data_IF_572467681389
#
_entry.id   IF_572467681389
#
_cell.length_a   1.000
_cell.length_b   1.000
_cell.length_c   1.000
_cell.angle_alpha   90.00
_cell.angle_beta   90.00
_cell.angle_gamma   90.00
#
_symmetry.space_group_name_H-M   'P 1'
#
loop_
_entity.id
_entity.type
_entity.pdbx_description
1 polymer ?
#
# COMPACT_ATOMS: atom_id res chain seq x y z
N UNK A 1 11.28 29.12 37.22
CA UNK A 1 11.60 28.21 37.32
C UNK A 1 12.43 27.35 36.97
N UNK A 2 13.25 26.51 37.59
CA UNK A 2 14.24 25.67 37.38
C UNK A 2 13.61 24.58 36.04
N UNK A 3 14.64 24.52 34.86
CA UNK A 3 13.90 23.09 34.22
C UNK A 3 14.67 22.19 35.05
N UNK A 4 13.38 20.87 34.98
CA UNK A 4 13.57 19.31 35.08
C UNK A 4 13.60 18.16 33.86
N UNK A 5 14.22 17.82 33.94
CA UNK A 5 13.60 16.54 33.38
C UNK A 5 12.80 15.26 34.41
N UNK A 6 12.00 14.91 33.71
CA UNK A 6 10.94 13.87 34.25
C UNK A 6 11.49 13.02 34.87
N UNK A 7 11.22 12.21 36.73
CA UNK A 7 11.60 11.18 36.53
C UNK A 7 13.01 11.56 37.51
N UNK A 8 13.59 12.82 37.97
CA UNK A 8 14.90 13.17 38.56
C UNK A 8 14.05 13.70 40.01
N UNK A 9 15.27 13.76 40.66
CA UNK A 9 15.32 14.25 42.19
C UNK A 9 15.05 16.15 41.94
N UNK A 10 15.52 17.01 40.96
CA UNK A 10 15.52 18.09 40.21
C UNK A 10 14.05 18.24 40.27
N UNK A 11 12.90 17.33 39.60
CA UNK A 11 11.87 17.32 39.33
C UNK A 11 10.91 17.35 40.58
N UNK A 12 11.11 16.72 41.33
CA UNK A 12 10.52 17.62 43.03
C UNK A 12 11.30 18.56 44.06
N UNK A 13 11.57 18.68 43.46
CA UNK A 13 12.45 20.05 44.43
C UNK A 13 10.97 21.40 44.10
N UNK A 14 11.18 22.12 44.77
CA UNK A 14 10.32 23.10 44.88
C UNK A 14 10.58 24.65 43.85
N UNK A 15 9.75 24.77 43.08
CA UNK A 15 10.04 26.02 42.11
C UNK A 15 10.72 25.36 40.50
N UNK A 16 10.32 24.01 40.77
CA UNK A 16 11.19 23.32 39.34
C UNK A 16 9.71 23.56 38.79
N UNK A 17 10.14 23.00 37.32
CA UNK A 17 9.03 23.08 36.38
C UNK A 17 9.72 21.78 35.54
N UNK A 18 9.15 20.41 35.08
CA UNK A 18 9.19 19.62 34.81
C UNK A 18 8.91 19.74 32.85
N UNK A 19 9.87 19.54 32.65
CA UNK A 19 9.66 19.62 30.78
C UNK A 19 9.18 18.13 30.44
N UNK A 20 8.00 18.34 29.57
CA UNK A 20 7.40 17.49 29.02
C UNK A 20 8.48 16.32 28.37
N UNK A 21 7.89 15.15 27.93
CA UNK A 21 8.66 14.50 26.91
C UNK A 21 9.06 14.92 25.36
N UNK A 22 9.85 14.79 24.77
CA UNK A 22 10.24 15.50 23.41
C UNK A 22 9.14 14.28 22.44
N UNK A 23 8.88 14.82 21.27
CA UNK A 23 7.77 14.58 20.35
C UNK A 23 8.38 13.21 20.15
N UNK A 24 7.75 11.95 20.13
CA UNK A 24 8.09 10.91 19.35
C UNK A 24 8.22 10.57 18.01
N UNK A 25 7.44 11.40 17.39
CA UNK A 25 7.19 11.47 16.05
C UNK A 25 6.85 10.15 15.08
N UNK A 26 5.61 9.80 16.03
CA UNK A 26 5.34 8.63 15.98
C UNK A 26 4.63 8.67 14.43
N UNK A 27 4.01 9.41 13.73
CA UNK A 27 2.71 9.96 12.52
C UNK A 27 3.66 10.87 11.76
N UNK A 28 5.02 11.21 11.98
CA UNK A 28 5.57 12.04 11.24
C UNK A 28 6.12 11.08 9.75
N UNK A 29 5.88 11.61 8.59
CA UNK A 29 6.87 10.91 7.28
C UNK A 29 7.70 11.08 7.26
N UNK A 30 8.79 9.82 6.80
CA UNK A 30 9.85 9.83 6.49
C UNK A 30 10.03 9.35 5.64
N UNK A 31 11.05 10.08 4.78
CA UNK A 31 11.84 10.22 3.64
C UNK A 31 12.14 8.58 3.20
N UNK A 32 11.74 8.58 1.87
CA UNK A 32 12.23 7.35 1.26
C UNK A 32 13.76 7.48 0.76
N UNK A 33 14.15 5.96 0.84
CA UNK A 33 15.27 5.79 0.64
C UNK A 33 15.93 5.36 -1.43
N UNK A 34 16.67 6.57 -1.53
CA UNK A 34 16.85 5.93 -3.10
C UNK A 34 16.44 4.72 -3.63
N UNK A 35 15.76 4.50 -4.76
CA UNK A 35 15.33 2.91 -4.81
C UNK A 35 16.15 2.45 -5.97
N UNK A 36 16.59 1.14 -5.94
CA UNK A 36 16.95 0.50 -7.52
C UNK A 36 16.06 0.49 -8.28
N UNK A 37 14.36 0.80 -8.04
CA UNK A 37 13.50 1.22 -9.48
C UNK A 37 14.45 2.44 -10.06
N UNK A 38 14.27 3.52 -9.34
CA UNK A 38 14.75 4.64 -10.17
C UNK A 38 16.19 4.61 -10.81
N UNK A 39 16.86 4.30 -10.23
CA UNK A 39 18.35 3.85 -10.86
C UNK A 39 18.33 2.86 -12.20
N UNK A 40 17.55 1.77 -12.46
CA UNK A 40 16.91 1.33 -13.57
C UNK A 40 16.44 1.99 -14.57
N UNK A 41 15.42 2.35 -14.21
CA UNK A 41 14.52 3.64 -15.15
C UNK A 41 15.34 4.11 -15.93
N UNK A 42 16.23 5.20 -15.06
CA UNK A 42 17.30 6.16 -15.64
C UNK A 42 18.57 5.71 -16.63
N UNK A 43 18.45 3.97 -16.00
CA UNK A 43 19.61 3.45 -17.10
C UNK A 43 18.86 2.77 -18.44
N UNK A 44 17.55 2.86 -18.66
CA UNK A 44 16.39 2.57 -19.44
C UNK A 44 17.06 0.72 -19.60
N UNK A 45 17.36 0.14 -18.72
CA UNK A 45 17.44 -1.29 -18.14
C UNK A 45 15.92 -1.72 -18.05
N UNK A 46 14.47 -1.25 -17.98
CA UNK A 46 13.22 -1.57 -17.66
C UNK A 46 13.37 -2.59 -19.39
N UNK A 47 12.00 -3.47 -19.46
CA UNK A 47 11.44 -3.32 -20.33
C UNK A 47 10.10 -3.04 -20.78
N UNK A 48 9.90 -1.85 -20.48
CA UNK A 48 8.75 -0.84 -20.47
C UNK A 48 8.97 0.25 -20.83
N UNK A 49 7.89 0.99 -21.61
CA UNK A 49 8.46 2.34 -22.35
C UNK A 49 7.06 2.89 -22.10
N UNK A 50 6.92 3.97 -22.32
CA UNK A 50 5.92 5.18 -22.73
C UNK A 50 5.29 5.12 -23.71
N UNK A 51 4.04 5.01 -23.85
CA UNK A 51 3.25 4.72 -24.90
C UNK A 51 1.81 5.81 -24.59
N UNK A 52 1.76 6.73 -25.96
CA UNK A 52 1.14 8.17 -25.85
C UNK A 52 -0.40 7.26 -26.82
N UNK A 53 -1.65 7.08 -26.07
CA UNK A 53 -2.60 6.27 -26.49
C UNK A 53 -3.56 7.78 -26.48
N UNK A 54 -4.52 7.74 -27.74
CA UNK A 54 -5.32 8.87 -28.18
C UNK A 54 -6.58 8.95 -26.47
N UNK A 55 -6.43 7.87 -26.04
CA UNK A 55 -7.34 7.42 -25.04
C UNK A 55 -6.67 7.41 -23.34
N UNK A 56 -5.31 7.92 -23.49
CA UNK A 56 -4.47 8.18 -22.50
C UNK A 56 -2.88 7.65 -22.35
N UNK A 57 -2.22 7.76 -21.78
CA UNK A 57 -1.22 7.51 -21.49
C UNK A 57 -1.11 5.62 -20.48
N UNK A 58 -0.59 4.61 -21.41
CA UNK A 58 0.05 3.48 -21.10
C UNK A 58 1.46 3.16 -21.13
N UNK A 59 1.79 2.35 -20.60
CA UNK A 59 2.87 1.64 -19.91
C UNK A 59 2.87 0.31 -21.28
N UNK A 60 4.26 0.53 -22.47
CA UNK A 60 4.42 -0.29 -23.22
C UNK A 60 5.32 -1.40 -23.20
N UNK A 61 5.12 -2.90 -22.74
CA UNK A 61 5.73 -3.92 -22.50
C UNK A 61 6.89 -4.21 -23.49
N UNK A 62 7.66 -3.85 -24.08
CA UNK A 62 8.78 -4.45 -24.57
C UNK A 62 9.23 -5.38 -24.77
N UNK A 63 8.67 -5.88 -23.79
CA UNK A 63 8.88 -8.45 -23.56
C UNK A 63 7.38 -8.49 -22.93
N UNK A 64 6.84 -9.54 -23.89
CA UNK A 64 5.74 -10.37 -22.90
C UNK A 64 5.88 -10.31 -21.55
N UNK A 65 4.57 -10.51 -20.86
CA UNK A 65 4.80 -10.21 -19.26
C UNK A 65 5.38 -11.63 -18.56
N UNK A 66 4.76 -12.40 -19.35
CA UNK A 66 4.73 -14.20 -19.53
C UNK A 66 5.76 -14.78 -19.42
N UNK A 67 6.99 -13.74 -20.50
CA UNK A 67 8.23 -14.47 -20.62
C UNK A 67 9.28 -13.69 -19.48
N UNK A 68 9.00 -12.72 -18.79
CA UNK A 68 10.17 -11.98 -18.20
C UNK A 68 10.24 -12.91 -16.82
N UNK A 69 11.74 -12.33 -16.51
CA UNK A 69 12.12 -12.88 -14.67
C UNK A 69 11.88 -12.50 -13.63
N UNK A 70 10.81 -12.88 -13.07
CA UNK A 70 10.33 -12.47 -11.89
C UNK A 70 10.56 -12.40 -10.41
N UNK A 71 11.51 -13.22 -10.35
CA UNK A 71 12.57 -13.17 -9.28
C UNK A 71 13.58 -12.07 -9.41
N UNK A 72 13.97 -11.35 -10.82
CA UNK A 72 14.45 -10.04 -10.99
C UNK A 72 13.51 -8.66 -10.99
N UNK A 73 12.25 -9.05 -11.78
CA UNK A 73 11.59 -7.76 -12.50
C UNK A 73 10.94 -7.66 -11.02
N UNK A 74 9.59 -8.41 -10.38
CA UNK A 74 8.55 -8.02 -9.64
C UNK A 74 9.06 -7.04 -7.94
N UNK A 75 10.63 -7.95 -7.76
CA UNK A 75 10.93 -6.80 -6.49
C UNK A 75 11.16 -5.75 -6.91
N UNK A 76 11.96 -5.32 -8.00
CA UNK A 76 12.22 -3.92 -8.76
C UNK A 76 11.00 -3.12 -8.63
N UNK A 77 9.99 -3.75 -8.85
CA UNK A 77 8.51 -2.87 -9.27
C UNK A 77 8.10 -2.63 -8.10
N UNK A 78 8.23 -3.46 -6.95
CA UNK A 78 7.41 -3.28 -5.60
C UNK A 78 8.90 -2.47 -5.07
N UNK A 79 9.41 -2.37 -5.41
CA UNK A 79 10.91 -1.11 -4.43
C UNK A 79 10.68 0.00 -5.23
N UNK A 80 10.21 0.21 -6.12
CA UNK A 80 8.96 1.37 -6.49
C UNK A 80 8.27 2.18 -6.36
N UNK A 81 7.25 1.07 -5.03
CA UNK A 81 5.68 1.63 -4.56
C UNK A 81 6.40 2.65 -3.75
N UNK A 82 7.58 3.29 -3.07
CA UNK A 82 7.51 4.51 -2.63
C UNK A 82 8.19 5.51 -3.30
N UNK A 83 7.89 5.37 -4.63
CA UNK A 83 8.52 6.52 -5.77
C UNK A 83 6.99 7.48 -5.25
N UNK A 84 7.36 9.07 -5.53
CA UNK A 84 6.18 9.90 -5.36
C UNK A 84 6.27 11.07 -6.40
N UNK A 85 7.95 10.58 -7.48
CA UNK A 85 7.61 11.88 -8.56
C UNK A 85 7.57 10.97 -9.64
N UNK A 86 6.42 12.13 -10.71
CA UNK A 86 6.51 11.31 -12.10
C UNK A 86 7.83 11.33 -12.93
N UNK A 87 7.71 10.86 -13.68
CA UNK A 87 7.05 9.40 -13.93
C UNK A 87 7.56 8.12 -13.52
N UNK A 88 8.29 8.04 -12.42
CA UNK A 88 8.92 7.01 -11.76
C UNK A 88 7.42 6.16 -11.22
N UNK A 89 6.62 7.08 -10.30
CA UNK A 89 5.67 6.43 -9.60
C UNK A 89 4.48 5.46 -10.13
N UNK A 90 4.13 6.25 -12.31
CA UNK A 90 3.49 5.88 -12.85
C UNK A 90 3.94 4.91 -13.19
N UNK A 91 4.66 4.42 -13.56
CA UNK A 91 5.64 3.08 -14.21
C UNK A 91 5.91 1.79 -13.12
N UNK A 92 6.23 2.47 -11.75
CA UNK A 92 6.47 1.59 -10.82
C UNK A 92 5.28 0.66 -10.36
N UNK A 93 4.04 1.78 -10.41
CA UNK A 93 2.57 1.13 -10.15
C UNK A 93 1.98 0.45 -11.30
N UNK A 94 2.00 1.00 -12.50
CA UNK A 94 1.04 0.01 -13.64
C UNK A 94 2.09 -1.19 -13.76
N UNK A 95 3.60 -0.83 -13.34
CA UNK A 95 4.36 -2.38 -13.96
C UNK A 95 4.22 -3.04 -12.76
N UNK A 96 3.60 -2.84 -11.25
CA UNK A 96 3.31 -3.97 -10.69
C UNK A 96 1.83 -4.62 -10.66
N UNK A 97 0.73 -3.84 -11.10
CA UNK A 97 -0.16 -4.33 -11.20
C UNK A 97 -0.28 -5.11 -13.11
N UNK A 98 0.37 -4.94 -13.82
CA UNK A 98 0.12 -5.69 -15.31
C UNK A 98 1.15 -7.33 -14.66
N UNK A 99 2.34 -6.80 -14.21
CA UNK A 99 2.81 -7.92 -13.20
C UNK A 99 2.39 -9.15 -12.86
N UNK A 100 1.19 -8.88 -11.59
CA UNK A 100 0.54 -9.14 -10.68
C UNK A 100 -0.99 -10.27 -11.37
N UNK A 101 -1.61 -9.14 -12.56
CA UNK A 101 -2.64 -9.99 -13.10
C UNK A 101 -2.15 -11.10 -14.43
N UNK A 102 -0.88 -10.82 -14.80
CA UNK A 102 -0.60 -11.83 -16.12
C UNK A 102 1.14 -12.71 -15.07
N UNK A 103 1.06 -12.57 -14.09
CA UNK A 103 1.97 -13.84 -13.36
C UNK A 103 1.55 -15.12 -13.07
N UNK A 104 0.71 -15.32 -12.74
CA UNK A 104 -0.05 -16.66 -12.60
C UNK A 104 1.10 -17.17 -11.60
N UNK A 105 1.64 -18.31 -11.25
CA UNK A 105 2.10 -19.39 -10.72
C UNK A 105 3.48 -18.73 -10.50
N UNK A 106 4.10 -17.57 -11.57
CA UNK A 106 5.59 -17.12 -10.83
C UNK A 106 5.57 -16.14 -9.76
N UNK A 107 4.74 -15.78 -9.48
CA UNK A 107 4.00 -14.61 -8.33
C UNK A 107 4.73 -15.17 -7.45
N UNK A 108 4.27 -16.78 -6.39
CA UNK A 108 4.13 -17.40 -5.40
C UNK A 108 5.70 -17.58 -5.29
N UNK A 109 6.78 -18.01 -5.97
CA UNK A 109 8.28 -18.20 -5.56
C UNK A 109 9.11 -16.72 -5.09
N UNK A 110 8.09 -15.64 -5.24
CA UNK A 110 8.83 -14.30 -5.36
C UNK A 110 8.40 -13.90 -3.91
N UNK A 111 7.05 -14.32 -3.56
CA UNK A 111 6.82 -13.75 -2.49
C UNK A 111 7.71 -13.02 -1.21
N UNK A 112 8.65 -13.85 -1.16
CA UNK A 112 10.11 -13.99 0.28
C UNK A 112 10.57 -12.45 -0.39
N UNK A 113 10.93 -12.06 -1.03
CA UNK A 113 12.09 -11.24 -1.85
C UNK A 113 10.61 -9.38 -1.85
N UNK A 114 9.54 -9.80 -1.83
CA UNK A 114 8.67 -8.71 -1.90
C UNK A 114 8.63 -7.73 -0.19
N UNK A 115 8.98 -8.68 0.46
CA UNK A 115 8.24 -8.28 1.88
C UNK A 115 9.04 -7.23 2.37
N UNK A 116 10.64 -7.19 2.19
CA UNK A 116 11.76 -5.75 2.17
C UNK A 116 11.07 -4.59 1.57
N UNK A 117 10.66 -4.36 0.21
CA UNK A 117 9.42 -3.33 -0.63
C UNK A 117 8.90 -2.93 0.18
N UNK A 118 7.57 -3.64 0.45
CA UNK A 118 6.73 -3.74 0.76
C UNK A 118 6.81 -3.34 1.94
N UNK A 119 7.67 -3.08 2.86
CA UNK A 119 7.81 -2.90 4.71
C UNK A 119 8.54 -1.67 3.97
N UNK A 120 9.49 -1.33 3.29
CA UNK A 120 10.19 -0.03 2.94
C UNK A 120 8.81 1.15 2.69
N UNK A 121 8.27 0.71 1.48
CA UNK A 121 7.31 1.49 1.17
C UNK A 121 6.05 1.93 2.58
N UNK A 122 5.62 0.61 3.56
CA UNK A 122 4.68 1.69 4.04
C UNK A 122 5.29 2.28 5.49
N UNK A 123 6.41 1.95 5.90
CA UNK A 123 7.04 2.86 6.70
C UNK A 123 7.72 4.17 6.09
N UNK A 124 7.52 4.94 4.97
CA UNK A 124 7.31 5.93 4.16
C UNK A 124 6.37 6.69 5.29
N UNK A 125 5.40 5.99 6.23
CA UNK A 125 4.44 7.28 6.66
C UNK A 125 3.78 8.06 5.59
N UNK A 126 3.91 8.12 4.25
CA UNK A 126 3.47 8.45 3.33
C UNK A 126 1.99 8.60 3.32
N UNK A 127 1.29 8.98 2.94
CA UNK A 127 -0.49 8.40 3.49
C UNK A 127 -1.02 8.05 1.51
N UNK A 128 -0.45 8.33 0.35
CA UNK A 128 -0.34 8.00 -0.85
C UNK A 128 0.47 6.68 -1.07
N UNK A 129 1.33 6.62 -0.45
CA UNK A 129 2.62 5.36 -0.77
C UNK A 129 1.73 4.44 0.05
N UNK A 130 1.50 4.84 1.32
CA UNK A 130 0.48 3.27 2.04
C UNK A 130 -0.38 3.04 1.62
N UNK A 131 -1.25 3.96 1.34
CA UNK A 131 -2.83 3.35 0.19
C UNK A 131 -2.46 2.82 -0.53
N UNK A 132 -1.57 3.39 -1.55
CA UNK A 132 -1.32 2.37 -2.78
C UNK A 132 -0.76 0.89 -2.68
N UNK A 133 0.24 0.75 -1.63
CA UNK A 133 1.07 -0.44 -1.11
C UNK A 133 -0.41 -1.48 -0.72
N UNK A 134 -1.11 -0.84 0.01
CA UNK A 134 -2.48 -1.33 0.32
C UNK A 134 -3.41 -1.73 -0.50
N UNK A 135 -3.68 -1.22 -1.53
CA UNK A 135 -3.99 -1.74 -2.96
C UNK A 135 -3.83 -2.93 -3.43
N UNK A 136 -2.11 -2.49 -3.97
CA UNK A 136 -1.11 -4.00 -4.21
C UNK A 136 -0.94 -4.86 -3.29
N UNK A 137 -1.37 -4.95 -2.07
CA UNK A 137 -1.06 -5.48 -1.23
C UNK A 137 -2.83 -6.78 -1.46
N UNK A 138 -4.05 -6.14 -1.88
CA UNK A 138 -5.35 -6.56 -1.78
C UNK A 138 -5.16 -7.42 -3.35
N UNK A 139 -4.14 -6.99 -4.41
CA UNK A 139 -4.29 -7.49 -5.66
C UNK A 139 -2.96 -8.71 -5.35
N UNK A 140 -1.97 -8.58 -4.65
CA UNK A 140 -1.26 -9.47 -4.48
C UNK A 140 -2.09 -10.96 -4.06
N UNK A 141 -2.33 -11.10 -2.95
CA UNK A 141 -3.41 -12.28 -2.34
C UNK A 141 -4.32 -12.51 -2.93
N UNK A 142 -4.74 -12.00 -4.10
CA UNK A 142 -5.93 -12.76 -4.80
C UNK A 142 -5.61 -12.76 -6.51
N UNK A 143 -3.77 -12.50 -6.65
CA UNK A 143 -3.07 -12.59 -8.20
C UNK A 143 -3.06 -14.50 -8.45
N UNK A 144 -2.70 -14.83 -7.16
CA UNK A 144 -2.43 -16.68 -7.06
C UNK A 144 -3.19 -17.59 -6.38
N UNK A 145 -3.23 -18.69 -6.68
CA UNK A 145 -2.83 -20.01 -5.50
C UNK A 145 -2.13 -20.05 -4.76
N UNK A 146 -2.72 -20.28 -3.62
CA UNK A 146 -1.56 -20.14 -2.27
C UNK A 146 -0.71 -18.75 -2.12
N UNK A 147 -1.14 -17.58 -2.78
CA UNK A 147 -0.37 -16.61 -2.38
C UNK A 147 -0.45 -15.69 -1.32
N UNK A 148 -1.86 -15.89 -1.24
CA UNK A 148 -1.92 -15.35 0.29
C UNK A 148 -1.87 -15.85 1.44
N UNK A 149 -1.78 -17.27 1.53
CA UNK A 149 -1.38 -18.21 2.31
C UNK A 149 -0.08 -18.13 2.37
N UNK A 150 1.01 -17.99 1.42
CA UNK A 150 1.82 -17.56 1.33
C UNK A 150 2.63 -15.99 2.41
N UNK A 151 1.83 -15.43 2.17
CA UNK A 151 2.21 -14.33 3.41
C UNK A 151 1.73 -14.52 4.38
N UNK A 152 1.09 -15.24 5.12
CA UNK A 152 1.17 -15.48 6.75
C UNK A 152 2.24 -15.06 7.57
N UNK A 153 3.77 -16.49 7.02
CA UNK A 153 4.39 -16.03 8.07
C UNK A 153 5.55 -14.66 8.05
N UNK A 154 4.96 -13.73 7.10
CA UNK A 154 5.65 -12.23 7.03
C UNK A 154 4.21 -11.27 7.75
N UNK A 155 3.15 -11.92 8.21
CA UNK A 155 2.17 -10.58 9.08
C UNK A 155 3.06 -9.82 10.17
N UNK A 156 3.99 -10.33 10.74
CA UNK A 156 4.79 -9.73 11.80
C UNK A 156 5.81 -8.48 11.33
N UNK A 157 6.36 -8.89 10.34
CA UNK A 157 7.09 -7.66 9.39
C UNK A 157 5.80 -6.85 8.59
N UNK A 158 4.98 -6.80 8.16
CA UNK A 158 4.17 -5.86 7.24
C UNK A 158 3.16 -5.23 7.84
N UNK A 159 2.50 -5.48 9.66
CA UNK A 159 1.37 -5.29 9.73
C UNK A 159 1.48 -4.20 10.76
N UNK A 160 2.37 -3.91 11.44
CA UNK A 160 3.05 -3.23 12.97
C UNK A 160 2.34 -2.01 12.52
N UNK A 161 3.03 -1.51 11.15
CA UNK A 161 2.55 -0.26 10.82
C UNK A 161 1.52 0.49 10.62
N UNK A 162 0.46 -0.96 10.32
CA UNK A 162 -0.92 -0.42 10.03
C UNK A 162 -1.53 0.04 11.53
N UNK A 163 -1.05 -0.59 12.51
CA UNK A 163 -1.91 0.37 13.71
C UNK A 163 -1.80 1.72 14.47
N UNK A 164 -0.61 1.92 13.41
CA UNK A 164 -0.65 3.63 13.67
C UNK A 164 -1.53 4.21 13.25
N UNK A 165 -1.99 3.26 11.84
CA UNK A 165 -3.28 4.97 10.85
C UNK A 165 -4.66 3.96 11.49
N UNK A 166 -5.16 2.74 11.42
CA UNK A 166 -6.28 2.29 11.62
C UNK A 166 -7.16 2.60 12.08
N UNK A 167 -7.19 3.28 13.31
CA UNK A 167 -7.51 4.71 13.59
C UNK A 167 -7.89 5.98 13.37
N UNK A 168 -7.34 6.24 12.30
CA UNK A 168 -7.02 7.46 11.35
C UNK A 168 -8.35 8.10 10.66
N UNK A 169 -9.62 8.55 11.55
CA UNK A 169 -10.55 9.35 10.81
C UNK A 169 -10.15 10.88 10.34
N UNK A 170 -10.78 10.78 9.31
CA UNK A 170 -10.24 12.62 8.92
C UNK A 170 -10.88 14.00 9.39
N UNK A 171 -11.89 13.14 10.60
CA UNK A 171 -12.49 14.30 11.40
C UNK A 171 -11.52 15.12 12.04
N UNK A 172 -10.19 14.85 12.10
CA UNK A 172 -9.44 15.93 12.59
C UNK A 172 -8.72 17.01 11.22
N UNK A 173 -9.55 17.88 10.85
CA UNK A 173 -9.41 19.17 10.62
C UNK A 173 -8.89 19.55 9.44
N UNK A 174 -8.51 18.56 8.62
CA UNK A 174 -8.04 19.03 7.06
C UNK A 174 -8.76 18.74 5.51
N UNK A 175 -8.70 19.33 4.53
CA UNK A 175 -9.59 20.12 4.07
C UNK A 175 -10.78 19.28 2.95
N UNK A 176 -11.85 18.91 2.36
CA UNK A 176 -12.40 18.89 1.08
C UNK A 176 -11.48 17.99 -0.13
N UNK A 177 -12.33 17.06 -1.02
CA UNK A 177 -13.07 17.44 -1.72
C UNK A 177 -13.99 16.32 -2.52
N UNK A 178 -15.45 16.22 -2.30
CA UNK A 178 -16.15 16.05 -3.79
C UNK A 178 -16.21 14.42 -3.86
N UNK A 179 -17.33 14.09 -4.17
CA UNK A 179 -17.76 12.60 -4.21
C UNK A 179 -18.60 12.00 -5.81
N UNK A 180 -18.66 10.51 -5.67
CA UNK A 180 -19.68 9.94 -6.21
C UNK A 180 -19.86 8.55 -6.41
N UNK A 181 -20.98 7.63 -6.87
CA UNK A 181 -20.97 6.32 -6.75
C UNK A 181 -21.85 5.53 -5.58
N UNK A 182 -23.07 5.89 -4.68
CA UNK A 182 -24.48 5.61 -4.53
C UNK A 182 -24.95 5.52 -5.95
N UNK A 183 -25.50 4.13 -5.93
CA UNK A 183 -26.99 4.00 -6.74
C UNK A 183 -25.94 3.38 -8.34
N UNK A 184 -25.89 1.88 -8.29
CA UNK A 184 -26.55 1.62 -9.33
C UNK A 184 -27.25 -0.01 -8.76
N UNK A 185 -28.64 -0.31 -8.94
CA UNK A 185 -29.22 -1.47 -8.72
C UNK A 185 -28.90 -2.49 -9.48
N UNK A 186 -28.71 -3.50 -8.79
CA UNK A 186 -29.05 -4.85 -9.38
C UNK A 186 -29.00 -5.31 -10.81
N UNK A 187 -28.26 -5.97 -11.77
CA UNK A 187 -28.70 -7.06 -12.13
C UNK A 187 -27.26 -7.68 -13.14
N UNK A 188 -26.24 -6.99 -12.85
CA UNK A 188 -24.96 -7.73 -13.44
C UNK A 188 -23.82 -8.00 -12.28
N UNK A 189 -24.38 -8.64 -11.80
CA UNK A 189 -23.62 -9.09 -10.50
C UNK A 189 -22.97 -10.51 -10.71
N UNK A 190 -22.89 -11.12 -11.93
CA UNK A 190 -22.56 -12.89 -11.57
C UNK A 190 -21.32 -13.48 -12.18
N UNK A 191 -20.45 -12.37 -13.32
CA UNK A 191 -19.19 -13.01 -14.05
C UNK A 191 -17.77 -11.88 -13.79
N UNK A 192 -18.12 -11.25 -13.11
CA UNK A 192 -16.43 -10.62 -13.07
C UNK A 192 -16.07 -10.20 -11.26
N UNK A 193 -15.22 -11.01 -11.07
CA UNK A 193 -14.86 -10.75 -8.89
C UNK A 193 -15.02 -9.13 -9.40
N UNK A 194 -15.78 -8.56 -8.20
CA UNK A 194 -15.62 -7.35 -7.97
C UNK A 194 -14.45 -6.52 -7.18
N UNK A 195 -13.08 -7.26 -6.94
CA UNK A 195 -12.06 -6.58 -6.89
C UNK A 195 -10.98 -5.97 -7.84
N UNK A 196 -11.21 -6.89 -9.29
CA UNK A 196 -10.46 -7.18 -10.74
C UNK A 196 -11.36 -5.86 -11.29
N UNK A 197 -12.37 -5.70 -11.38
CA UNK A 197 -13.15 -4.41 -11.91
C UNK A 197 -12.74 -2.90 -11.28
N UNK A 198 -12.69 -3.23 -9.71
CA UNK A 198 -12.90 -2.27 -9.27
C UNK A 198 -11.41 -1.47 -8.88
N UNK A 199 -10.45 -2.13 -9.25
CA UNK A 199 -8.82 -1.78 -9.32
C UNK A 199 -8.23 -1.38 -10.79
N UNK A 200 -9.33 -2.13 -11.95
CA UNK A 200 -9.18 -1.73 -13.26
C UNK A 200 -10.13 -0.32 -13.43
N UNK A 201 -11.22 -0.21 -13.04
CA UNK A 201 -11.68 1.04 -13.05
C UNK A 201 -10.76 2.27 -12.18
N UNK A 202 -10.35 2.10 -10.99
CA UNK A 202 -9.55 3.14 -10.39
C UNK A 202 -7.94 3.37 -10.68
N UNK A 203 -7.31 2.80 -11.84
CA UNK A 203 -6.46 2.56 -12.48
C UNK A 203 -6.53 3.37 -14.02
N UNK A 204 -7.80 3.16 -14.90
CA UNK A 204 -8.07 3.53 -15.76
C UNK A 204 -8.84 4.45 -15.82
N UNK A 205 -9.18 5.15 -14.77
CA UNK A 205 -10.20 6.61 -14.98
C UNK A 205 -9.49 8.04 -14.71
N UNK A 206 -8.50 7.96 -15.01
CA UNK A 206 -7.32 9.03 -14.57
C UNK A 206 -6.36 9.76 -15.95
N UNK A 207 -7.05 10.49 -16.80
CA UNK A 207 -7.03 10.95 -18.35
C UNK A 207 -7.51 12.05 -18.46
N UNK A 208 -6.95 13.50 -17.68
CA UNK A 208 -6.60 14.96 -18.20
C UNK A 208 -5.49 15.09 -17.44
N UNK A 209 -4.57 16.04 -18.03
CA UNK A 209 -3.19 16.17 -17.84
C UNK A 209 -2.84 17.25 -17.08
N UNK A 210 -3.68 17.11 -15.86
CA UNK A 210 -3.48 17.79 -14.60
C UNK A 210 -2.77 16.81 -13.64
N UNK A 211 -2.07 16.94 -12.81
CA UNK A 211 -1.38 15.67 -12.12
C UNK A 211 -2.40 15.55 -10.97
N UNK A 212 -3.50 14.09 -11.47
CA UNK A 212 -4.77 14.09 -10.34
C UNK A 212 -4.14 12.57 -9.43
N UNK A 213 -3.94 13.13 -8.11
CA UNK A 213 -3.99 12.73 -7.15
C UNK A 213 -4.16 11.23 -6.93
N UNK A 214 -4.41 10.30 -7.06
CA UNK A 214 -4.81 9.10 -6.80
C UNK A 214 -5.97 8.84 -5.38
N UNK A 215 -5.27 10.21 -4.49
CA UNK A 215 -6.35 9.91 -3.02
C UNK A 215 -7.44 10.63 -2.71
N UNK A 216 -7.88 11.28 -4.18
CA UNK A 216 -8.36 12.16 -4.37
C UNK A 216 -10.50 12.14 -5.13
N UNK A 217 -10.76 10.74 -5.65
CA UNK A 217 -11.58 9.65 -5.99
C UNK A 217 -12.51 9.71 -5.03
N UNK A 218 -12.50 9.39 -3.85
CA UNK A 218 -13.05 8.96 -2.56
C UNK A 218 -12.55 8.87 -1.45
N UNK A 219 -12.91 9.84 -0.01
CA UNK A 219 -12.93 9.35 0.73
C UNK A 219 -12.32 8.55 1.12
N UNK A 220 -11.10 7.67 0.64
CA UNK A 220 -10.82 6.40 1.38
C UNK A 220 -10.03 6.98 2.58
N UNK A 221 -10.95 6.99 3.57
CA UNK A 221 -10.17 6.21 4.72
C UNK A 221 -9.65 5.39 4.87
N UNK A 222 -7.87 5.76 4.87
CA UNK A 222 -6.46 4.58 5.26
C UNK A 222 -7.13 3.49 6.66
N UNK A 223 -8.10 4.30 7.18
CA UNK A 223 -8.16 3.33 8.26
C UNK A 223 -9.44 2.41 7.54
N UNK A 224 -10.42 2.75 6.73
CA UNK A 224 -11.01 1.46 6.55
C UNK A 224 -10.44 0.81 5.30
N UNK A 225 -9.18 1.38 4.61
CA UNK A 225 -8.37 0.67 3.45
C UNK A 225 -7.92 -0.60 4.37
N UNK A 226 -7.40 0.14 5.45
CA UNK A 226 -6.35 -1.22 5.91
C UNK A 226 -7.61 -2.13 6.81
N UNK A 227 -9.09 -1.49 6.93
CA UNK A 227 -9.88 -2.97 7.35
C UNK A 227 -10.10 -4.00 6.03
N UNK A 228 -10.40 -3.40 4.82
CA UNK A 228 -10.71 -4.35 3.80
C UNK A 228 -9.35 -5.15 3.93
N UNK A 229 -8.00 -4.54 3.42
CA UNK A 229 -6.78 -5.36 3.02
C UNK A 229 -7.03 -6.24 4.56
N UNK A 230 -6.85 -6.17 5.17
CA UNK A 230 -6.99 -6.88 6.86
C UNK A 230 -7.56 -8.62 6.19
N UNK A 231 -8.92 -7.79 5.71
CA UNK A 231 -10.36 -8.77 5.60
C UNK A 231 -9.68 -9.91 4.84
N UNK A 232 -9.17 -8.95 3.26
CA UNK A 232 -8.52 -9.71 2.12
C UNK A 232 -7.42 -10.81 2.72
N UNK A 233 -6.35 -10.68 3.70
CA UNK A 233 -5.50 -11.20 4.21
C UNK A 233 -5.97 -12.54 5.07
N UNK A 234 -7.44 -12.56 5.67
CA UNK A 234 -8.19 -13.10 6.23
C UNK A 234 -8.42 -13.98 5.31
N UNK A 235 -9.10 -13.71 4.62
CA UNK A 235 -10.04 -14.64 3.43
C UNK A 235 -9.61 -15.61 2.64
N UNK A 236 -7.61 -15.37 2.24
CA UNK A 236 -7.34 -15.44 1.30
C UNK A 236 -5.78 -15.88 2.04
N UNK A 237 -5.64 -15.62 3.39
CA UNK A 237 -4.71 -16.32 4.12
C UNK A 237 -4.69 -18.35 4.52
N UNK A 238 -5.49 -18.72 4.53
CA UNK A 238 -6.12 -20.04 4.76
C UNK A 238 -6.67 -19.54 6.52
N UNK A 239 -6.00 -21.22 7.00
CA UNK A 239 -6.93 -21.12 8.39
C UNK A 239 -6.27 -20.92 9.84
N UNK A 240 -4.52 -20.29 9.03
CA UNK A 240 -3.90 -19.38 10.39
C UNK A 240 -3.95 -18.44 10.74
N UNK A 241 -4.10 -17.31 9.23
CA UNK A 241 -4.45 -16.21 8.43
C UNK A 241 -4.92 -15.01 10.14
N UNK A 242 -6.12 -15.39 10.74
CA UNK A 242 -7.02 -14.76 11.67
C UNK A 242 -5.80 -14.66 12.90
N UNK A 243 -5.80 -15.60 13.54
CA UNK A 243 -4.68 -16.16 14.54
C UNK A 243 -3.54 -15.00 14.22
N UNK A 244 -2.80 -15.27 13.18
CA UNK A 244 -1.72 -14.22 13.09
C UNK A 244 -2.03 -12.66 12.79
N UNK A 245 -2.92 -12.54 12.06
CA UNK A 245 -3.40 -10.85 11.93
C UNK A 245 -3.57 -10.85 13.27
N UNK A 246 -4.20 -11.07 14.23
CA UNK A 246 -5.13 -10.94 15.64
C UNK A 246 -3.94 -10.53 16.32
N UNK A 247 -2.56 -11.36 16.47
CA UNK A 247 -1.42 -11.30 17.32
C UNK A 247 -0.43 -9.80 16.79
N UNK A 248 -1.02 -9.41 15.55
CA UNK A 248 0.17 -7.72 15.25
C UNK A 248 -1.03 -7.02 15.10
N UNK A 249 -2.43 -6.99 15.17
CA UNK A 249 -3.42 -5.93 15.13
C UNK A 249 -4.85 -6.34 16.43
N UNK A 250 -4.19 -6.42 17.42
CA UNK A 250 -5.46 -6.72 18.49
C UNK A 250 -6.78 -6.32 18.49
N UNK A 251 -7.07 -5.24 17.68
CA UNK A 251 -8.34 -4.55 17.70
C UNK A 251 -8.80 -5.24 16.15
N UNK A 252 -8.24 -5.60 15.34
CA UNK A 252 -9.02 -6.38 14.75
C UNK A 252 -10.17 -7.78 14.91
N UNK A 253 -11.33 -7.36 14.02
CA UNK A 253 -12.31 -8.76 14.50
C UNK A 253 -12.24 -9.31 13.07
N UNK A 254 -12.69 -10.83 12.98
CA UNK A 254 -12.67 -11.61 12.16
C UNK A 254 -14.26 -11.51 11.25
N UNK A 255 -13.66 -11.39 9.59
CA UNK A 255 -15.08 -10.83 8.61
C UNK A 255 -15.26 -12.75 8.75
N UNK A 256 -14.98 -13.62 9.02
CA UNK A 256 -15.36 -14.96 8.65
C UNK A 256 -16.35 -15.89 9.64
N UNK A 257 -16.32 -14.99 10.70
CA UNK A 257 -17.02 -16.27 11.89
C UNK A 257 -18.35 -15.16 12.60
N UNK A 258 -18.80 -14.63 11.66
CA UNK A 258 -19.94 -13.83 12.33
C UNK A 258 -21.11 -14.49 11.60
#
# INVERSE_FOLDING_TARGET
>A
SLQAQGFTLKAYMKNSKVVGPPSAGAFEERPAKPTAFRKFYERGDFPIALEHDTKGNRIAWKVEIEKLDYHHYLPLFFDGLCETVHPYEFFARQGVHDMLEHGGSKILPVIPQLIIPIKNALNTRNRLVICTTLKVLQHLVVSGEMVGEALVPYYRQILPILNIFKNSNPNSGENKVFACFKNCTSEHFQILNSITLFYYITIYTGNSGDGIDYSQQKRENIGDLIQETLEAFERHGGEDAFINIKYMVPTYESCLLN
#
